data_IF_068838362928
#
_entry.id   IF_068838362928
#
_cell.length_a   1.000
_cell.length_b   1.000
_cell.length_c   1.000
_cell.angle_alpha   90.00
_cell.angle_beta   90.00
_cell.angle_gamma   90.00
#
_symmetry.space_group_name_H-M   'P 1'
#
loop_
_entity.id
_entity.type
_entity.pdbx_description
1 polymer ?
#
# COMPACT_ATOMS: atom_id res chain seq x y z
N UNK A 1 -14.05 0.44 -22.70
CA UNK A 1 -12.48 1.14 -22.63
C UNK A 1 -11.40 -0.41 -22.41
N UNK A 2 -11.17 -1.42 -22.04
CA UNK A 2 -10.75 -2.53 -22.26
C UNK A 2 -10.42 -3.08 -23.74
N UNK A 3 -11.71 -2.86 -24.37
CA UNK A 3 -12.08 -3.62 -25.75
C UNK A 3 -10.90 -3.18 -26.60
N UNK A 4 -10.58 -2.39 -26.63
CA UNK A 4 -9.81 -1.28 -27.23
C UNK A 4 -8.10 -1.44 -27.07
N UNK A 5 -8.05 -1.99 -26.43
CA UNK A 5 -6.02 -2.15 -26.68
C UNK A 5 -6.24 -3.63 -27.39
N UNK A 6 -5.59 -3.43 -28.07
CA UNK A 6 -4.88 -5.11 -29.34
C UNK A 6 -4.17 -5.42 -28.70
N UNK A 7 -3.71 -6.75 -29.00
CA UNK A 7 -3.53 -7.68 -28.07
C UNK A 7 -2.82 -8.64 -29.07
N UNK A 8 -1.88 -9.33 -29.21
CA UNK A 8 -1.44 -10.08 -30.31
C UNK A 8 -2.00 -11.59 -29.98
N UNK A 9 -2.44 -12.77 -31.02
CA UNK A 9 -3.51 -13.66 -30.55
C UNK A 9 -3.32 -14.66 -29.35
N UNK A 10 -2.15 -14.72 -29.22
CA UNK A 10 -1.04 -15.64 -28.32
C UNK A 10 -1.23 -15.01 -27.61
N UNK A 11 -0.95 -14.07 -27.35
CA UNK A 11 -0.90 -12.97 -25.58
C UNK A 11 -2.33 -12.83 -24.74
N UNK A 12 -3.04 -13.10 -25.76
CA UNK A 12 -4.69 -12.98 -25.41
C UNK A 12 -5.13 -14.71 -24.02
N UNK A 13 -5.26 -14.07 -23.10
CA UNK A 13 -5.27 -15.16 -22.10
C UNK A 13 -6.48 -15.87 -22.50
N UNK A 14 -6.28 -17.27 -22.50
CA UNK A 14 -7.05 -18.36 -22.75
C UNK A 14 -8.74 -18.15 -21.73
N UNK A 15 -9.91 -18.66 -22.27
CA UNK A 15 -10.93 -18.29 -21.26
C UNK A 15 -10.90 -19.27 -20.09
N UNK A 16 -10.45 -20.09 -19.35
CA UNK A 16 -10.05 -20.22 -18.08
C UNK A 16 -9.38 -19.62 -17.66
N UNK A 17 -7.94 -19.31 -17.74
CA UNK A 17 -6.89 -17.83 -17.63
C UNK A 17 -7.60 -16.61 -16.79
N UNK A 18 -8.46 -16.20 -17.63
CA UNK A 18 -9.35 -15.10 -17.77
C UNK A 18 -10.52 -15.28 -16.56
N UNK A 19 -11.17 -16.09 -16.73
CA UNK A 19 -11.92 -16.37 -15.17
C UNK A 19 -11.13 -15.85 -13.72
N UNK A 20 -10.22 -16.56 -13.93
CA UNK A 20 -9.19 -16.60 -12.74
C UNK A 20 -8.36 -15.33 -12.60
N UNK A 21 -8.67 -14.37 -13.28
CA UNK A 21 -7.82 -13.38 -13.81
C UNK A 21 -8.00 -12.38 -12.24
N UNK A 22 -7.27 -12.37 -11.82
CA UNK A 22 -7.11 -10.95 -10.40
C UNK A 22 -7.78 -9.56 -11.36
N UNK A 23 -7.14 -9.41 -12.28
CA UNK A 23 -7.31 -7.94 -12.78
C UNK A 23 -8.91 -7.58 -13.10
N UNK A 24 -10.35 -8.34 -13.27
CA UNK A 24 -11.20 -8.62 -13.20
C UNK A 24 -12.28 -8.34 -11.44
N UNK A 25 -11.10 -8.76 -11.06
CA UNK A 25 -11.93 -8.90 -9.51
C UNK A 25 -11.25 -7.26 -8.74
N UNK A 26 -9.78 -7.33 -9.19
CA UNK A 26 -9.91 -5.51 -8.30
C UNK A 26 -10.17 -4.71 -9.24
N UNK A 27 -10.81 -4.36 -10.63
CA UNK A 27 -11.68 -4.05 -11.48
C UNK A 27 -12.78 -3.30 -10.74
N UNK A 28 -13.84 -4.68 -10.40
CA UNK A 28 -14.53 -4.72 -9.59
C UNK A 28 -14.81 -4.36 -8.27
N UNK A 29 -13.43 -4.45 -7.29
CA UNK A 29 -13.80 -3.90 -6.50
C UNK A 29 -13.07 -2.26 -6.67
N UNK A 30 -12.35 -2.01 -7.34
CA UNK A 30 -12.16 0.11 -7.27
C UNK A 30 -13.36 0.27 -8.21
N UNK A 31 -13.99 -0.39 -9.37
CA UNK A 31 -15.17 0.63 -9.53
C UNK A 31 -16.63 0.03 -9.18
N UNK A 32 -16.61 -1.19 -8.25
CA UNK A 32 -18.11 -1.60 -8.09
C UNK A 32 -18.15 -1.25 -6.33
N UNK A 33 -17.00 -2.01 -5.51
CA UNK A 33 -16.89 -1.77 -4.44
C UNK A 33 -16.82 -0.23 -3.57
N UNK A 34 -15.81 0.13 -4.00
CA UNK A 34 -15.11 1.07 -3.46
C UNK A 34 -15.98 2.83 -3.51
N UNK A 35 -16.92 3.20 -4.82
CA UNK A 35 -18.10 4.06 -4.58
C UNK A 35 -19.25 3.53 -3.78
N UNK A 36 -19.66 2.79 -3.24
CA UNK A 36 -20.53 2.22 -2.47
C UNK A 36 -19.90 2.73 -0.95
N UNK A 37 -18.80 2.09 -0.89
CA UNK A 37 -18.05 2.22 0.80
C UNK A 37 -18.39 3.45 1.05
N UNK A 38 -17.38 4.22 0.29
CA UNK A 38 -17.39 5.72 0.42
C UNK A 38 -18.90 6.87 0.58
N UNK A 39 -19.90 6.15 0.38
CA UNK A 39 -20.79 7.00 0.44
C UNK A 39 -21.48 6.61 1.33
N UNK A 40 -21.34 5.80 2.43
CA UNK A 40 -22.55 5.21 3.41
C UNK A 40 -21.53 4.88 4.58
N UNK A 41 -19.88 5.29 4.61
CA UNK A 41 -19.46 4.83 6.01
C UNK A 41 -19.29 6.17 6.78
N UNK A 42 -19.93 6.04 7.88
CA UNK A 42 -20.84 7.77 8.09
C UNK A 42 -20.13 7.89 10.13
N UNK A 43 -19.42 8.97 10.38
CA UNK A 43 -19.17 9.58 11.14
C UNK A 43 -18.63 10.84 10.65
N UNK A 44 -17.58 10.93 9.80
CA UNK A 44 -16.96 11.53 8.29
C UNK A 44 -17.41 11.39 7.26
N UNK A 45 -18.33 11.30 6.17
CA UNK A 45 -18.43 10.97 4.80
C UNK A 45 -16.90 10.50 4.16
N UNK A 46 -17.02 9.34 4.11
CA UNK A 46 -15.64 8.93 3.09
C UNK A 46 -14.47 8.77 3.54
N UNK A 47 -14.53 8.67 5.35
CA UNK A 47 -13.02 8.65 5.70
C UNK A 47 -13.27 7.95 7.11
N UNK A 48 -12.10 7.20 7.33
CA UNK A 48 -11.84 6.14 8.54
C UNK A 48 -11.22 7.17 9.50
N UNK A 49 -12.49 6.83 10.55
CA UNK A 49 -12.24 7.71 11.70
C UNK A 49 -11.38 7.05 12.78
N UNK A 50 -11.01 5.58 12.60
CA UNK A 50 -9.92 4.78 13.73
C UNK A 50 -9.56 3.75 12.98
N UNK A 51 -8.70 3.29 13.51
CA UNK A 51 -7.98 2.01 13.17
C UNK A 51 -8.82 0.64 13.52
N UNK A 52 -9.99 0.78 14.37
CA UNK A 52 -11.17 -0.05 14.26
C UNK A 52 -11.63 -0.34 12.80
N UNK A 53 -12.13 1.08 12.41
CA UNK A 53 -13.15 0.88 11.39
C UNK A 53 -12.44 0.49 10.02
N UNK A 54 -10.41 0.02 10.18
CA UNK A 54 -10.23 -0.55 9.25
C UNK A 54 -10.49 -2.19 9.78
N UNK A 55 -10.10 -2.39 10.93
CA UNK A 55 -10.37 -3.57 11.03
C UNK A 55 -11.55 -4.48 10.90
N UNK A 56 -12.49 -3.52 11.24
CA UNK A 56 -14.15 -3.98 10.95
C UNK A 56 -14.35 -4.46 9.63
N UNK A 57 -13.73 -3.70 8.55
CA UNK A 57 -13.33 -4.40 7.14
C UNK A 57 -13.45 -6.23 6.81
N UNK A 58 -12.94 -6.90 7.70
CA UNK A 58 -12.48 -8.04 7.91
C UNK A 58 -13.08 -8.81 8.80
N UNK A 59 -13.48 -8.38 9.74
CA UNK A 59 -14.32 -9.21 10.83
C UNK A 59 -15.95 -9.03 10.91
N UNK A 60 -16.11 -7.99 11.13
CA UNK A 60 -17.53 -7.57 10.90
C UNK A 60 -18.63 -7.31 9.89
N UNK A 61 -18.08 -6.55 8.48
CA UNK A 61 -18.06 -6.38 7.35
C UNK A 61 -18.40 -5.35 7.49
N UNK A 62 -19.02 -4.69 6.38
CA UNK A 62 -19.70 -3.32 6.07
C UNK A 62 -21.10 -3.56 5.54
N UNK A 63 -21.99 -3.47 6.19
CA UNK A 63 -23.56 -3.55 6.02
C UNK A 63 -23.81 -2.67 4.72
N UNK A 64 -23.87 -2.79 3.45
CA UNK A 64 -24.45 -2.69 1.83
C UNK A 64 -25.78 -1.79 2.34
N UNK A 65 -26.16 -1.02 1.82
CA UNK A 65 -27.43 -0.32 1.68
C UNK A 65 -28.20 -1.68 0.48
N UNK A 66 -29.34 -1.84 0.52
CA UNK A 66 -30.18 -2.39 -0.60
C UNK A 66 -30.20 -1.48 -1.47
N UNK A 67 -29.63 -1.17 -2.97
CA UNK A 67 -29.53 -0.37 -3.79
C UNK A 67 -29.45 -0.71 -5.03
N UNK A 68 -30.27 -0.99 -6.07
CA UNK A 68 -30.38 -1.62 -7.42
C UNK A 68 -28.92 -1.73 -8.20
N UNK A 69 -27.59 -0.60 -7.87
CA UNK A 69 -26.71 -0.55 -8.17
C UNK A 69 -25.73 -1.88 -7.97
N UNK A 70 -25.66 -2.25 -6.58
CA UNK A 70 -24.97 -3.47 -6.07
C UNK A 70 -25.97 -4.66 -6.37
N UNK A 71 -27.09 -4.34 -6.59
CA UNK A 71 -27.63 -5.88 -7.65
C UNK A 71 -27.05 -6.09 -8.57
N UNK A 72 -26.71 -4.78 -9.75
CA UNK A 72 -26.71 -4.64 -10.77
C UNK A 72 -24.98 -5.40 -10.88
N UNK A 73 -24.20 -4.86 -10.09
CA UNK A 73 -22.64 -4.69 -9.77
C UNK A 73 -22.65 -6.61 -9.54
N UNK A 74 -23.24 -7.16 -8.65
CA UNK A 74 -23.70 -8.81 -8.04
C UNK A 74 -23.82 -9.61 -9.32
N UNK A 75 -24.58 -9.19 -10.08
CA UNK A 75 -24.70 -9.61 -11.56
C UNK A 75 -24.34 -9.58 -12.47
N UNK A 76 -23.36 -8.57 -12.91
CA UNK A 76 -22.25 -8.31 -13.58
C UNK A 76 -20.79 -8.99 -13.18
N UNK A 77 -20.79 -9.38 -12.14
CA UNK A 77 -19.54 -10.33 -11.60
C UNK A 77 -19.88 -11.69 -11.75
N UNK A 78 -19.01 -12.39 -12.04
CA UNK A 78 -19.53 -13.94 -11.98
C UNK A 78 -18.32 -14.44 -11.25
N UNK A 79 -17.62 -14.01 -10.90
CA UNK A 79 -16.18 -14.53 -10.30
C UNK A 79 -16.55 -15.04 -8.60
N UNK A 80 -15.68 -15.97 -8.20
CA UNK A 80 -15.81 -16.79 -7.18
C UNK A 80 -15.67 -15.46 -5.72
N UNK A 81 -14.24 -14.73 -6.14
CA UNK A 81 -13.81 -13.90 -5.34
C UNK A 81 -15.34 -12.77 -5.05
N UNK A 82 -15.89 -12.34 -5.85
CA UNK A 82 -16.70 -11.21 -5.53
C UNK A 82 -17.91 -12.07 -4.62
N UNK A 83 -18.28 -12.83 -4.88
CA UNK A 83 -19.20 -14.07 -4.32
C UNK A 83 -18.92 -14.26 -2.84
N UNK A 84 -17.59 -14.51 -2.62
CA UNK A 84 -16.90 -14.80 -1.40
C UNK A 84 -17.12 -13.09 -0.70
N UNK A 85 -16.20 -11.60 -1.14
CA UNK A 85 -16.95 -10.64 -0.95
C UNK A 85 -18.16 -10.26 -0.76
N UNK A 86 -19.01 -10.77 -1.00
CA UNK A 86 -20.64 -10.23 -1.48
C UNK A 86 -21.21 -11.69 -0.92
N UNK A 87 -21.33 -12.23 0.48
CA UNK A 87 -22.05 -13.94 0.43
C UNK A 87 -23.46 -13.78 0.21
N UNK A 88 -24.12 -15.06 0.08
CA UNK A 88 -26.09 -15.17 -0.72
C UNK A 88 -26.32 -15.00 0.59
N UNK A 89 -26.89 -14.20 1.04
CA UNK A 89 -28.10 -14.46 1.97
C UNK A 89 -28.37 -13.17 2.92
N UNK A 90 -29.59 -12.16 2.57
CA UNK A 90 -30.42 -11.57 3.75
C UNK A 90 -30.19 -10.20 3.74
N UNK A 91 -28.72 -10.20 3.97
CA UNK A 91 -27.33 -8.52 4.51
C UNK A 91 -26.25 -8.51 3.31
N UNK A 92 -26.75 -7.30 2.87
CA UNK A 92 -25.68 -7.36 2.17
C UNK A 92 -24.26 -6.86 2.79
N UNK A 93 -23.95 -7.92 3.09
CA UNK A 93 -22.30 -7.37 4.01
C UNK A 93 -21.14 -7.66 3.00
N UNK A 94 -20.28 -6.49 2.65
CA UNK A 94 -19.30 -6.40 2.25
C UNK A 94 -18.15 -6.87 3.43
N UNK A 95 -17.53 -8.33 2.99
CA UNK A 95 -16.64 -9.10 4.06
C UNK A 95 -15.26 -9.22 3.16
N UNK A 96 -14.01 -7.96 3.28
CA UNK A 96 -12.77 -8.74 2.80
C UNK A 96 -12.27 -9.59 3.40
N UNK A 97 -11.28 -10.72 3.15
CA UNK A 97 -10.43 -11.97 3.39
C UNK A 97 -9.57 -11.17 4.51
N UNK A 98 -8.73 -11.76 4.83
CA UNK A 98 -8.38 -11.22 6.63
C UNK A 98 -6.78 -11.55 6.48
N UNK A 99 -6.03 -9.82 5.75
CA UNK A 99 -4.99 -10.21 5.48
C UNK A 99 -3.77 -10.71 6.33
N UNK A 100 -3.14 -11.73 5.44
CA UNK A 100 -1.92 -12.75 6.39
C UNK A 100 -1.23 -11.91 7.50
N UNK A 101 -0.71 -10.55 7.80
CA UNK A 101 -0.11 -9.82 8.50
C UNK A 101 -0.80 -10.06 9.49
N UNK A 102 -2.50 -9.72 10.02
CA UNK A 102 -3.31 -9.33 10.66
C UNK A 102 -3.69 -10.35 11.29
N UNK A 103 -3.72 -11.91 10.82
CA UNK A 103 -4.38 -12.97 11.20
C UNK A 103 -4.04 -13.56 12.47
N UNK A 104 -2.55 -13.13 13.00
CA UNK A 104 -2.53 -13.69 14.39
C UNK A 104 -2.32 -12.59 15.28
N UNK A 105 -1.75 -11.71 14.86
CA UNK A 105 -2.05 -10.24 15.85
C UNK A 105 -2.18 -9.05 15.25
N UNK A 106 -3.45 -8.36 15.29
CA UNK A 106 -3.94 -7.16 14.89
C UNK A 106 -3.03 -5.95 14.77
N UNK A 107 -2.11 -6.36 15.73
CA UNK A 107 -1.21 -5.02 15.92
C UNK A 107 0.24 -5.19 15.32
N UNK A 108 0.41 -6.44 14.74
CA UNK A 108 1.99 -6.72 14.49
C UNK A 108 1.95 -5.50 13.89
N UNK A 109 1.94 -5.10 12.74
CA UNK A 109 2.17 -3.86 12.01
C UNK A 109 2.36 -2.45 12.12
N UNK A 110 2.46 -2.36 13.48
CA UNK A 110 3.20 -1.03 14.36
C UNK A 110 3.94 -1.29 14.79
N UNK A 111 4.46 -2.42 15.05
CA UNK A 111 5.75 -2.01 15.35
C UNK A 111 7.39 -2.48 14.77
N UNK A 112 8.36 -1.06 14.97
CA UNK A 112 9.59 -1.05 14.43
C UNK A 112 10.07 -2.37 13.72
N UNK A 113 10.02 -3.56 14.34
CA UNK A 113 10.51 -5.20 13.73
C UNK A 113 9.96 -5.75 12.85
N UNK A 114 8.58 -5.20 12.72
CA UNK A 114 7.25 -5.81 11.65
C UNK A 114 8.18 -5.09 10.83
N UNK A 115 8.04 -3.69 10.68
CA UNK A 115 8.44 -2.20 9.42
C UNK A 115 10.08 -3.04 9.05
N UNK A 116 11.02 -2.97 9.81
CA UNK A 116 12.46 -3.92 8.95
C UNK A 116 12.22 -5.15 9.09
N UNK A 117 11.55 -6.06 9.37
CA UNK A 117 11.55 -7.08 8.85
C UNK A 117 10.66 -7.31 7.47
N UNK A 118 9.28 -6.54 7.32
CA UNK A 118 9.28 -6.47 5.81
C UNK A 118 9.66 -5.94 4.14
N UNK A 119 10.76 -4.91 5.33
CA UNK A 119 11.78 -4.29 4.26
C UNK A 119 12.95 -5.36 3.51
N UNK A 120 12.92 -6.72 4.50
CA UNK A 120 13.80 -7.85 4.07
C UNK A 120 12.75 -8.68 3.45
N UNK A 121 11.62 -9.09 4.18
CA UNK A 121 10.69 -10.11 3.68
C UNK A 121 9.41 -10.07 3.39
N UNK A 122 9.06 -8.27 3.53
CA UNK A 122 7.77 -8.36 3.30
C UNK A 122 7.06 -8.12 1.32
N UNK A 123 6.57 -7.36 0.63
CA UNK A 123 6.08 -7.28 -0.48
C UNK A 123 7.31 -6.86 -1.53
N UNK A 124 8.30 -5.83 -0.85
CA UNK A 124 9.27 -5.03 -1.80
C UNK A 124 10.41 -5.53 -0.81
N UNK A 125 11.06 -6.46 -1.31
CA UNK A 125 12.03 -6.81 -0.29
C UNK A 125 13.62 -6.84 -1.18
N UNK A 126 13.61 -6.05 -1.75
CA UNK A 126 14.69 -5.66 -3.18
C UNK A 126 15.20 -3.84 -3.08
N UNK A 127 14.37 -3.03 -2.44
CA UNK A 127 14.54 -1.49 -2.30
C UNK A 127 15.88 -1.14 -1.12
N UNK A 128 15.94 -1.88 0.26
CA UNK A 128 16.63 -1.58 1.54
C UNK A 128 18.34 -1.91 0.87
N UNK A 129 19.21 -1.05 0.86
CA UNK A 129 20.69 -1.14 0.51
C UNK A 129 21.82 -0.80 1.36
N UNK A 130 22.64 -1.14 1.81
CA UNK A 130 24.09 -1.48 2.58
C UNK A 130 24.03 0.18 2.35
N UNK A 131 24.21 0.86 3.59
CA UNK A 131 25.20 2.45 3.89
C UNK A 131 26.53 2.10 3.64
N UNK A 132 27.23 2.84 3.05
CA UNK A 132 28.90 3.02 2.90
C UNK A 132 29.30 4.12 3.60
N UNK A 133 28.78 5.04 3.09
CA UNK A 133 29.11 6.21 4.63
C UNK A 133 28.07 7.03 5.00
N UNK A 134 28.20 8.33 5.95
CA UNK A 134 27.29 8.74 6.73
C UNK A 134 27.64 10.10 7.18
N UNK A 135 27.17 11.33 6.91
CA UNK A 135 25.33 10.87 6.57
C UNK A 135 25.14 10.60 4.91
N UNK A 136 24.18 10.05 4.80
CA UNK A 136 23.82 9.56 3.76
C UNK A 136 23.58 11.06 3.00
N UNK A 137 24.07 10.93 1.65
CA UNK A 137 24.46 11.94 0.53
C UNK A 137 23.65 11.79 -0.83
N UNK A 138 22.96 12.78 -1.80
CA UNK A 138 22.19 13.19 -2.15
C UNK A 138 23.70 13.37 -3.63
N UNK A 139 22.85 12.26 -4.64
CA UNK A 139 23.28 12.55 -5.75
C UNK A 139 22.62 13.71 -6.95
N UNK A 140 21.76 14.67 -6.36
CA UNK A 140 20.94 15.71 -6.94
C UNK A 140 21.49 17.01 -7.11
N UNK A 141 21.33 17.46 -8.13
CA UNK A 141 21.91 18.47 -8.32
C UNK A 141 21.76 19.86 -7.36
N UNK A 142 22.36 20.68 -6.09
CA UNK A 142 21.92 21.06 -5.28
C UNK A 142 21.53 22.98 -5.94
N UNK A 143 21.74 22.90 -7.05
CA UNK A 143 21.15 24.31 -7.86
C UNK A 143 19.81 24.36 -8.37
N UNK A 144 19.47 22.72 -8.60
CA UNK A 144 17.98 22.66 -9.20
C UNK A 144 17.13 22.54 -7.42
N UNK A 145 17.88 21.58 -6.66
CA UNK A 145 16.55 21.07 -5.40
C UNK A 145 16.82 22.16 -4.12
N UNK A 146 18.42 22.56 -4.23
CA UNK A 146 18.53 23.42 -3.08
C UNK A 146 19.34 22.53 -2.01
N UNK A 147 19.70 23.06 -0.83
CA UNK A 147 20.62 22.14 -0.15
C UNK A 147 19.56 20.86 0.47
N UNK A 148 19.94 19.50 0.30
CA UNK A 148 19.57 18.26 0.56
C UNK A 148 20.61 17.61 1.21
N UNK A 149 21.76 18.63 1.73
CA UNK A 149 22.62 17.95 2.85
C UNK A 149 21.28 17.12 4.31
N UNK A 150 21.63 15.68 4.15
CA UNK A 150 21.27 14.79 5.32
C UNK A 150 21.19 15.38 6.65
N UNK A 151 20.66 15.74 6.99
CA UNK A 151 20.67 16.51 8.57
C UNK A 151 20.38 15.38 9.72
N UNK A 152 20.76 14.04 9.29
CA UNK A 152 20.71 13.04 10.17
C UNK A 152 21.98 13.10 10.69
N UNK A 153 21.68 13.28 12.21
CA UNK A 153 23.29 13.08 12.92
C UNK A 153 23.64 11.93 13.14
N UNK A 154 25.44 11.83 13.65
CA UNK A 154 25.45 10.49 13.87
C UNK A 154 24.44 10.31 15.90
N UNK A 155 24.66 11.30 16.33
CA UNK A 155 23.92 11.34 17.64
C UNK A 155 22.40 10.74 17.69
N UNK A 156 21.69 10.49 16.69
CA UNK A 156 20.33 10.22 16.26
C UNK A 156 20.37 9.07 16.31
N UNK A 157 21.05 8.48 15.90
CA UNK A 157 20.55 7.09 15.35
C UNK A 157 21.93 5.99 16.70
N UNK A 158 23.12 6.77 17.18
CA UNK A 158 24.39 5.96 17.90
C UNK A 158 23.51 4.70 18.87
N UNK A 159 22.84 5.91 19.72
CA UNK A 159 21.75 4.71 21.21
C UNK A 159 21.11 4.14 20.31
N UNK A 160 20.63 3.95 19.39
CA UNK A 160 20.27 2.77 18.68
C UNK A 160 21.22 1.57 17.58
N UNK A 161 22.29 1.63 17.87
CA UNK A 161 23.37 0.70 17.19
C UNK A 161 24.11 -0.20 18.26
N UNK A 162 23.22 -0.73 19.58
CA UNK A 162 23.69 -1.49 20.32
C UNK A 162 24.72 -1.74 20.77
N UNK A 163 24.89 -0.43 21.17
CA UNK A 163 26.76 0.22 21.79
C UNK A 163 27.73 0.12 20.58
N UNK A 164 27.52 0.27 19.22
CA UNK A 164 28.12 0.59 18.35
C UNK A 164 28.48 1.99 17.99
N UNK A 165 29.49 2.71 17.51
CA UNK A 165 29.54 3.93 17.05
C UNK A 165 29.30 3.77 15.38
N UNK A 166 28.71 4.89 14.57
CA UNK A 166 28.08 4.92 13.36
C UNK A 166 29.64 4.32 12.05
N UNK A 167 30.67 4.60 12.61
CA UNK A 167 31.82 3.97 11.69
C UNK A 167 32.08 3.09 12.02
N UNK A 168 31.85 1.86 13.36
CA UNK A 168 31.69 0.48 13.27
C UNK A 168 30.87 -0.17 12.61
N UNK A 169 29.63 0.45 12.89
CA UNK A 169 28.21 0.07 11.99
C UNK A 169 28.68 0.12 10.62
N UNK A 170 29.63 0.83 9.77
CA UNK A 170 29.77 0.93 8.65
C UNK A 170 30.78 0.05 8.13
N UNK A 171 31.64 -0.26 9.28
CA UNK A 171 32.98 -0.84 8.88
C UNK A 171 32.44 -2.42 8.70
N UNK A 172 31.43 -2.64 10.05
CA UNK A 172 31.20 -4.21 10.04
C UNK A 172 29.99 -4.50 9.49
N UNK A 173 29.38 -4.07 8.49
CA UNK A 173 28.59 -4.19 7.69
C UNK A 173 27.12 -4.15 8.07
N UNK A 174 26.81 -3.14 8.92
CA UNK A 174 25.96 -3.61 9.82
C UNK A 174 24.61 -2.21 9.53
N UNK A 175 25.09 -1.52 8.73
CA UNK A 175 24.31 -0.04 9.12
C UNK A 175 23.17 -0.17 7.00
N UNK A 176 22.35 0.26 7.17
CA UNK A 176 21.57 0.14 5.58
C UNK A 176 20.26 1.19 6.05
N UNK A 177 20.13 1.08 4.85
CA UNK A 177 19.32 2.36 4.43
C UNK A 177 17.95 2.00 3.48
N UNK A 178 16.96 1.90 3.52
CA UNK A 178 15.64 2.16 2.28
C UNK A 178 15.99 3.68 2.25
N UNK A 179 16.82 3.92 0.63
CA UNK A 179 16.72 5.29 0.24
C UNK A 179 15.90 5.66 -0.81
N UNK A 180 14.76 6.87 -0.62
CA UNK A 180 14.00 7.26 -1.15
C UNK A 180 14.37 8.48 -1.61
N UNK A 181 14.94 9.56 -1.35
CA UNK A 181 15.17 10.92 -1.85
C UNK A 181 14.99 10.84 -3.07
N UNK A 182 16.57 10.46 -3.64
CA UNK A 182 16.86 10.62 -4.83
C UNK A 182 15.71 10.77 -5.92
N UNK A 183 15.10 9.17 -5.77
CA UNK A 183 14.30 9.11 -6.40
C UNK A 183 12.64 9.88 -6.57
N UNK A 184 12.42 10.57 -5.58
CA UNK A 184 10.83 11.03 -5.12
C UNK A 184 11.46 12.97 -5.30
N UNK A 185 12.16 12.80 -5.23
CA UNK A 185 12.92 14.73 -4.81
C UNK A 185 12.09 15.28 -6.15
N UNK A 186 12.49 14.88 -7.41
CA UNK A 186 12.48 15.47 -8.89
C UNK A 186 10.80 15.32 -9.19
N UNK A 187 10.02 14.54 -8.21
CA UNK A 187 8.53 14.78 -8.21
C UNK A 187 7.61 15.59 -7.35
N UNK A 188 8.38 16.19 -6.02
CA UNK A 188 7.27 16.22 -5.02
C UNK A 188 6.94 17.33 -5.43
N UNK A 189 7.29 18.27 -6.21
CA UNK A 189 6.60 19.70 -6.33
C UNK A 189 5.27 19.18 -7.18
N UNK A 190 5.53 18.59 -8.30
CA UNK A 190 4.36 18.37 -8.93
C UNK A 190 3.41 17.40 -8.19
N UNK A 191 3.67 16.49 -7.56
CA UNK A 191 2.64 15.47 -6.40
C UNK A 191 1.85 16.30 -5.61
N UNK A 192 2.85 17.28 -5.02
CA UNK A 192 2.23 18.18 -3.49
C UNK A 192 1.07 19.47 -4.27
N UNK A 193 1.44 19.89 -5.63
CA UNK A 193 0.54 20.82 -6.49
C UNK A 193 -0.94 19.78 -6.73
N UNK A 194 -1.12 19.04 -6.55
CA UNK A 194 -2.34 18.04 -6.50
C UNK A 194 -2.86 18.20 -5.49
N UNK A 195 -4.25 18.18 -5.99
CA UNK A 195 -5.21 18.85 -4.63
C UNK A 195 -5.30 17.61 -3.74
N UNK A 196 -5.72 17.69 -2.44
CA UNK A 196 -5.50 16.26 -1.26
C UNK A 196 -3.76 15.32 -0.99
N UNK A 197 -3.00 15.94 -1.82
CA UNK A 197 -1.65 15.21 -2.05
C UNK A 197 -0.56 15.89 -1.29
N UNK A 198 0.54 15.15 -0.35
CA UNK A 198 1.66 15.97 0.58
C UNK A 198 2.42 14.63 0.53
N UNK A 199 3.39 14.34 0.11
CA UNK A 199 4.92 13.22 -0.22
C UNK A 199 5.67 14.21 0.18
N UNK A 200 6.32 12.89 1.06
CA UNK A 200 8.03 13.82 1.35
C UNK A 200 9.32 12.87 0.33
N UNK A 201 10.16 13.25 0.20
CA UNK A 201 11.30 12.23 -0.24
C UNK A 201 12.12 11.66 0.96
N UNK A 202 11.96 10.38 1.47
CA UNK A 202 12.26 9.51 2.71
C UNK A 202 13.33 9.22 2.30
#
# INVERSE_FOLDING_TARGET
>A
LLEQIYVPRDEKFGHLKTSDFLGYSIKAITQGILPAVRTYVDTTPGEFDSFQDIINLYEGGIKLPNVPALEELRKQFPLQLIKDLLPVGGDSLLKLPVPHIIQADKQAWRTDEEFAREVLAGVNPVMITRLTEFPPKSSLDPSKFGDHTSTITAAHIEKNLEGLTVQQALESNRLYILDHHDRFMPFLIDVNNLPGNFIYAT
#
